data_IF_363848985324
#
_entry.id   IF_363848985324
#
_cell.length_a   1.000
_cell.length_b   1.000
_cell.length_c   1.000
_cell.angle_alpha   90.00
_cell.angle_beta   90.00
_cell.angle_gamma   90.00
#
_symmetry.space_group_name_H-M   'P 1'
#
loop_
_entity.id
_entity.type
_entity.pdbx_description
1 polymer ?
#
# COMPACT_ATOMS: atom_id res chain seq x y z
N UNK A 1 3.82 12.30 -3.91
CA UNK A 1 2.99 10.55 -3.51
C UNK A 1 3.64 9.29 -3.21
N UNK A 2 3.32 8.90 -1.86
CA UNK A 2 3.81 7.81 -1.19
C UNK A 2 3.05 6.41 -1.66
N UNK A 3 3.83 5.63 -1.96
CA UNK A 3 3.56 4.43 -2.26
C UNK A 3 3.77 3.05 -0.95
N UNK A 4 2.72 2.06 -0.46
CA UNK A 4 2.97 1.31 -0.28
C UNK A 4 3.28 -0.07 -0.80
N UNK A 5 4.12 -0.60 -0.67
CA UNK A 5 4.28 -1.91 -1.80
C UNK A 5 4.71 -3.14 -0.82
N UNK A 6 3.58 -4.26 -0.53
CA UNK A 6 4.38 -5.11 0.14
C UNK A 6 3.71 -6.81 -0.99
N UNK A 7 4.91 -7.44 -0.76
CA UNK A 7 4.92 -8.52 -1.56
C UNK A 7 4.55 -9.64 -0.39
N UNK A 8 3.31 -10.28 -1.21
CA UNK A 8 3.46 -11.95 -0.40
C UNK A 8 2.95 -13.11 -1.17
N UNK A 9 3.41 -14.15 -0.67
CA UNK A 9 3.71 -15.05 -1.08
C UNK A 9 2.15 -16.21 -0.51
N UNK A 10 1.28 -16.88 -2.27
CA UNK A 10 -0.13 -17.18 -2.06
C UNK A 10 0.06 -18.85 -2.11
N UNK A 11 -1.03 -19.25 -2.04
CA UNK A 11 -1.36 -20.78 -2.58
C UNK A 11 -1.79 -20.68 -4.04
N UNK A 12 -1.45 -19.84 -4.93
CA UNK A 12 -1.83 -19.93 -6.08
C UNK A 12 -3.44 -19.44 -6.31
N UNK A 13 -4.47 -19.02 -5.42
CA UNK A 13 -5.55 -18.83 -5.56
C UNK A 13 -5.56 -17.21 -5.69
N UNK A 14 -6.66 -16.46 -6.21
CA UNK A 14 -6.61 -15.22 -6.27
C UNK A 14 -7.68 -14.61 -5.39
N UNK A 15 -7.82 -15.08 -4.54
CA UNK A 15 -8.26 -14.74 -2.77
C UNK A 15 -7.07 -14.42 -1.97
N UNK A 16 -7.88 -13.23 -1.10
CA UNK A 16 -6.92 -13.12 -0.49
C UNK A 16 -6.75 -13.89 0.68
N UNK A 17 -5.01 -13.49 1.02
CA UNK A 17 -4.70 -14.52 2.15
C UNK A 17 -5.83 -14.43 3.88
N UNK A 18 -5.31 -16.06 4.53
CA UNK A 18 -6.28 -15.83 5.67
C UNK A 18 -6.13 -14.86 6.27
N UNK A 19 -6.57 -13.93 7.22
CA UNK A 19 -6.71 -12.82 7.33
C UNK A 19 -6.13 -11.60 6.83
N UNK A 20 -6.14 -11.73 5.55
CA UNK A 20 -6.00 -10.63 4.92
C UNK A 20 -6.98 -9.28 4.95
N UNK A 21 -8.07 -9.95 4.32
CA UNK A 21 -9.27 -9.54 4.10
C UNK A 21 -9.67 -8.47 5.02
N UNK A 22 -9.74 -8.53 6.34
CA UNK A 22 -9.60 -7.27 6.89
C UNK A 22 -8.66 -6.05 6.74
N UNK A 23 -7.41 -6.29 7.29
CA UNK A 23 -6.91 -5.32 7.12
C UNK A 23 -6.70 -4.43 5.43
N UNK A 24 -6.39 -5.62 4.52
CA UNK A 24 -6.99 -4.79 2.97
C UNK A 24 -8.00 -4.00 3.06
N UNK A 25 -9.46 -4.04 3.16
CA UNK A 25 -10.43 -3.79 3.57
C UNK A 25 -10.43 -2.14 4.48
N UNK A 26 -9.87 -2.42 5.68
CA UNK A 26 -9.98 -1.83 6.45
C UNK A 26 -9.48 -0.22 5.78
N UNK A 27 -7.91 -0.70 5.27
CA UNK A 27 -6.65 0.43 5.07
C UNK A 27 -7.63 0.81 3.60
N UNK A 28 -8.32 0.54 2.61
CA UNK A 28 -8.51 0.95 1.40
C UNK A 28 -9.85 1.71 1.67
N UNK A 29 -10.58 1.51 2.96
CA UNK A 29 -11.58 2.57 3.12
C UNK A 29 -11.38 3.59 3.84
N UNK A 30 -10.35 3.62 4.26
CA UNK A 30 -9.36 5.27 4.75
C UNK A 30 -9.96 5.82 3.82
N UNK A 31 -10.56 7.25 4.24
CA UNK A 31 -10.39 8.47 3.30
C UNK A 31 -8.78 8.91 3.29
N UNK A 32 -8.04 8.67 3.65
CA UNK A 32 -6.58 9.19 3.64
C UNK A 32 -6.25 8.24 2.61
N UNK A 33 -6.57 7.33 2.14
CA UNK A 33 -5.60 5.99 1.28
C UNK A 33 -6.24 6.82 -0.19
N UNK A 34 -5.16 7.01 -1.00
CA UNK A 34 -5.87 7.64 -2.33
C UNK A 34 -6.64 6.16 -3.00
N UNK A 35 -5.71 5.13 -3.20
CA UNK A 35 -6.06 3.77 -3.81
C UNK A 35 -4.95 2.19 -3.18
N UNK A 36 -5.83 1.66 -3.42
CA UNK A 36 -5.45 0.32 -3.39
C UNK A 36 -5.84 -0.90 -4.18
N UNK A 37 -4.49 -1.75 -4.22
CA UNK A 37 -4.55 -2.92 -5.19
C UNK A 37 -3.93 -3.92 -4.89
N UNK A 38 -4.69 -4.98 -4.91
CA UNK A 38 -4.41 -6.39 -4.60
C UNK A 38 -4.16 -6.92 -6.42
N UNK A 39 -2.66 -7.57 -6.35
CA UNK A 39 -2.71 -7.84 -7.35
C UNK A 39 -1.65 -9.20 -7.76
N UNK A 40 -1.69 -10.24 -8.83
CA UNK A 40 -1.08 -11.72 -9.12
C UNK A 40 -0.12 -11.04 -9.84
N UNK A 41 0.86 -11.76 -10.04
CA UNK A 41 1.98 -11.88 -10.98
C UNK A 41 1.73 -12.60 -11.91
N UNK A 42 2.06 -12.45 -13.30
CA UNK A 42 1.59 -12.87 -14.37
C UNK A 42 2.57 -13.91 -14.82
N UNK A 43 3.92 -13.72 -13.64
CA UNK A 43 4.63 -14.64 -14.21
C UNK A 43 4.82 -16.03 -13.29
N UNK A 44 4.42 -15.66 -11.85
CA UNK A 44 4.48 -16.37 -10.60
C UNK A 44 3.60 -16.36 -10.02
N UNK A 45 2.53 -17.38 -10.30
CA UNK A 45 1.65 -17.68 -9.94
C UNK A 45 1.14 -17.67 -8.34
N UNK A 46 2.27 -18.11 -7.18
CA UNK A 46 2.44 -17.78 -6.24
C UNK A 46 3.22 -16.76 -5.85
N UNK A 47 3.46 -15.71 -6.13
CA UNK A 47 3.12 -13.86 -5.89
C UNK A 47 2.24 -13.47 -6.08
N UNK A 48 2.06 -12.20 -5.04
CA UNK A 48 0.94 -11.45 -4.78
C UNK A 48 1.56 -10.07 -4.56
N UNK A 49 1.13 -8.77 -4.70
CA UNK A 49 1.67 -7.33 -4.67
C UNK A 49 0.21 -6.70 -3.79
N UNK A 50 0.56 -6.35 -2.70
CA UNK A 50 -0.25 -4.87 -2.61
C UNK A 50 0.14 -3.87 -2.49
N UNK A 51 -0.70 -2.46 -3.33
CA UNK A 51 0.00 -1.40 -3.84
C UNK A 51 -1.29 -0.37 -3.58
N UNK A 52 -0.11 0.05 -2.17
CA UNK A 52 -1.25 1.30 -1.58
C UNK A 52 -0.71 2.42 -2.33
N UNK A 53 -1.50 3.21 -2.29
CA UNK A 53 -1.51 4.71 -2.57
C UNK A 53 -1.66 5.79 -1.56
N UNK A 54 -0.85 7.08 -0.92
CA UNK A 54 -1.27 7.97 -0.17
C UNK A 54 -0.57 9.31 -0.76
N UNK A 55 -1.18 10.50 -0.68
CA UNK A 55 -0.65 11.77 -1.33
C UNK A 55 0.61 12.04 -0.37
N UNK A 56 0.56 11.95 0.85
CA UNK A 56 1.70 12.17 1.38
C UNK A 56 1.89 10.72 2.66
N UNK A 57 3.33 10.81 2.87
CA UNK A 57 3.70 9.81 4.18
C UNK A 57 2.66 10.14 5.60
N UNK A 58 2.09 11.29 5.47
CA UNK A 58 1.63 12.11 6.56
C UNK A 58 0.21 11.14 6.61
N UNK A 59 -0.01 11.09 5.11
CA UNK A 59 -1.92 10.65 4.38
C UNK A 59 -1.84 8.92 4.96
N UNK A 60 -1.10 8.41 4.78
CA UNK A 60 -0.27 6.83 5.52
C UNK A 60 -0.17 6.66 6.76
N UNK A 61 0.03 7.37 7.66
CA UNK A 61 -0.02 7.46 8.88
C UNK A 61 -1.27 7.61 9.62
N UNK A 62 -2.05 8.45 9.24
CA UNK A 62 -3.44 8.87 9.43
C UNK A 62 -4.20 7.83 8.66
N UNK A 63 -4.00 6.90 7.59
CA UNK A 63 -4.91 5.95 7.26
C UNK A 63 -4.88 4.59 8.02
N UNK A 64 -3.46 4.76 8.81
CA UNK A 64 -3.51 3.43 9.58
C UNK A 64 -3.44 3.87 11.21
N UNK A 65 -3.78 5.06 11.59
CA UNK A 65 -4.13 5.30 13.10
C UNK A 65 -5.14 5.15 13.45
N UNK A 66 -6.15 4.79 13.11
CA UNK A 66 -7.45 3.91 13.61
C UNK A 66 -7.24 2.35 14.44
N UNK A 67 -7.12 2.56 15.51
CA UNK A 67 -7.20 1.61 16.60
C UNK A 67 -7.67 -0.31 15.52
N UNK A 68 -8.38 -0.26 15.24
CA UNK A 68 -9.33 -1.32 13.96
C UNK A 68 -8.36 -1.89 13.25
N UNK A 69 -7.88 -0.48 12.41
CA UNK A 69 -6.91 -0.63 10.89
C UNK A 69 -5.66 -1.15 11.41
N UNK A 70 -5.08 -0.59 12.28
CA UNK A 70 -3.78 -0.86 13.11
C UNK A 70 -3.80 -2.51 13.14
N UNK A 71 -4.73 -2.82 14.04
CA UNK A 71 -4.55 -4.07 15.17
C UNK A 71 -4.80 -4.93 13.85
N UNK A 72 -5.12 -4.51 13.02
CA UNK A 72 -5.28 -5.71 11.62
C UNK A 72 -4.40 -5.93 10.64
N UNK A 73 -3.97 -4.66 10.32
CA UNK A 73 -2.67 -4.12 9.13
C UNK A 73 -1.04 -4.68 9.99
N UNK A 74 -0.47 -4.72 11.24
CA UNK A 74 0.56 -4.52 11.87
C UNK A 74 0.79 -6.19 11.62
N UNK A 75 0.06 -6.96 11.75
CA UNK A 75 0.36 -8.48 12.23
C UNK A 75 0.25 -9.16 10.58
N UNK A 76 -0.67 -8.45 9.66
CA UNK A 76 -0.83 -9.20 8.41
C UNK A 76 0.80 -8.36 7.32
N UNK A 77 1.29 -7.21 7.68
CA UNK A 77 2.36 -7.01 7.16
C UNK A 77 3.83 -7.47 7.33
N UNK A 78 3.70 -7.60 8.74
CA UNK A 78 5.03 -8.78 9.65
C UNK A 78 4.56 -10.32 8.76
N UNK A 79 3.54 -10.85 8.04
CA UNK A 79 3.58 -11.96 7.07
C UNK A 79 4.08 -11.73 5.71
N UNK A 80 3.84 -10.58 5.29
CA UNK A 80 4.95 -10.32 4.21
C UNK A 80 6.02 -10.83 3.94
N UNK A 81 6.43 -11.36 2.59
CA UNK A 81 8.08 -11.69 2.23
C UNK A 81 8.80 -10.16 2.31
N UNK A 82 8.30 -9.33 1.49
CA UNK A 82 8.73 -7.49 1.90
C UNK A 82 7.97 -6.55 1.85
N UNK A 83 8.23 -5.65 2.40
CA UNK A 83 7.29 -4.64 2.42
C UNK A 83 7.98 -3.17 2.25
N UNK A 84 8.00 -2.14 1.47
CA UNK A 84 8.89 -0.97 1.23
C UNK A 84 7.98 0.35 0.84
N UNK A 85 7.87 1.60 1.80
CA UNK A 85 7.38 2.34 1.47
C UNK A 85 8.31 3.22 0.01
N UNK A 86 8.03 4.02 -0.91
CA UNK A 86 8.01 5.03 -2.18
C UNK A 86 8.26 6.42 -1.78
N UNK A 87 8.75 7.16 -2.57
CA UNK A 87 8.41 8.49 -3.04
C UNK A 87 7.94 8.49 -4.59
N UNK A 88 7.47 8.99 -4.76
CA UNK A 88 7.24 8.96 -6.48
C UNK A 88 7.66 10.01 -6.57
N UNK A 89 8.79 10.17 -8.02
CA UNK A 89 9.52 11.29 -8.34
C UNK A 89 9.38 11.89 -9.56
N UNK A 90 8.39 10.94 -10.29
CA UNK A 90 7.96 11.51 -11.76
C UNK A 90 6.93 10.21 -12.06
N UNK A 91 5.84 10.86 -12.89
CA UNK A 91 4.68 10.27 -13.31
C UNK A 91 4.21 10.25 -14.61
N UNK A 92 3.47 9.16 -15.00
CA UNK A 92 2.94 9.94 -16.58
C UNK A 92 1.48 9.55 -16.05
N UNK A 93 0.78 10.05 -16.38
CA UNK A 93 -0.68 9.45 -17.19
C UNK A 93 -1.69 9.64 -18.62
N UNK A 94 -1.66 8.58 -19.25
CA UNK A 94 -1.93 8.37 -20.65
C UNK A 94 -0.90 9.60 -21.03
N UNK A 95 -0.03 9.39 -21.32
CA UNK A 95 1.64 9.82 -21.80
C UNK A 95 1.81 11.30 -21.52
N UNK A 96 0.76 11.75 -20.37
CA UNK A 96 1.41 13.38 -19.81
C UNK A 96 2.04 13.05 -18.73
N UNK A 97 3.35 13.64 -18.30
CA UNK A 97 4.28 13.22 -17.83
C UNK A 97 4.24 14.54 -16.30
N UNK A 98 4.08 14.11 -15.40
CA UNK A 98 4.30 14.74 -13.83
C UNK A 98 5.09 14.72 -12.99
N UNK A 99 5.88 15.78 -12.57
CA UNK A 99 6.34 15.62 -11.29
C UNK A 99 6.20 15.92 -9.86
N UNK A 100 5.28 14.91 -9.13
CA UNK A 100 4.50 15.15 -7.77
C UNK A 100 5.74 15.96 -6.89
N UNK A 101 4.80 17.13 -6.14
CA UNK A 101 6.14 17.92 -5.27
C UNK A 101 6.42 16.59 -4.14
N UNK A 102 7.34 16.54 -4.01
CA UNK A 102 7.73 15.72 -2.80
C UNK A 102 7.55 16.54 -1.57
N UNK A 103 6.72 16.22 -0.68
CA UNK A 103 6.48 16.93 0.33
C UNK A 103 7.48 15.57 1.74
N UNK A 104 8.40 16.75 1.49
CA UNK A 104 9.05 15.70 2.80
C UNK A 104 8.51 16.35 4.25
N UNK A 105 7.77 15.34 4.76
CA UNK A 105 7.17 15.04 6.32
C UNK A 105 8.57 15.40 7.25
N UNK A 106 8.88 16.53 7.40
CA UNK A 106 9.98 16.63 8.47
C UNK A 106 9.47 18.16 9.18
N UNK A 107 9.25 18.42 9.86
CA UNK A 107 9.09 19.25 11.11
C UNK A 107 9.82 20.56 10.89
N UNK A 108 11.27 20.35 10.71
CA UNK A 108 11.98 21.39 10.64
C UNK A 108 12.23 22.49 9.85
N UNK A 109 11.39 21.87 8.72
CA UNK A 109 11.27 22.35 7.48
C UNK A 109 9.84 23.41 6.66
#
# INVERSE_FOLDING_TARGET
MFLLIAHFDGDGTDALPAGSGDAVRLLGEQPATRSLRWARSTEDAGRRVLVAEFDTAADFRRAQAPFPVRAALIPWLAGARSSAAFEVIAAADRGVWSEPDVIVDDPGS
#
